data_IF_264164353623
#
_entry.id   IF_264164353623
#
_cell.length_a   1.000
_cell.length_b   1.000
_cell.length_c   1.000
_cell.angle_alpha   90.00
_cell.angle_beta   90.00
_cell.angle_gamma   90.00
#
_symmetry.space_group_name_H-M   'P 1'
#
loop_
_entity.id
_entity.type
_entity.pdbx_description
1 polymer ?
#
# COMPACT_ATOMS: atom_id res chain seq x y z
N UNK A 1 40.96 15.15 61.23
CA UNK A 1 40.58 15.73 61.87
C UNK A 1 39.71 16.09 60.62
N UNK A 2 38.79 15.14 59.84
CA UNK A 2 38.38 14.16 59.63
C UNK A 2 36.61 14.83 59.62
N UNK A 3 35.87 13.76 58.64
CA UNK A 3 34.33 13.62 58.41
C UNK A 3 33.35 14.77 57.82
N UNK A 4 32.80 14.61 57.29
CA UNK A 4 31.71 13.69 56.95
C UNK A 4 31.10 13.47 55.92
N UNK A 5 31.53 12.66 54.95
CA UNK A 5 30.10 11.99 53.73
C UNK A 5 29.13 12.32 54.58
N UNK A 6 27.75 11.83 53.10
CA UNK A 6 26.06 11.66 53.60
C UNK A 6 25.36 12.90 54.02
N UNK A 7 24.51 12.75 53.59
CA UNK A 7 23.52 12.43 53.34
C UNK A 7 22.60 12.86 51.79
N UNK A 8 21.85 12.11 50.90
CA UNK A 8 20.25 12.81 50.45
C UNK A 8 20.44 13.58 49.13
N UNK A 9 20.49 12.76 48.25
CA UNK A 9 20.10 12.42 46.64
C UNK A 9 18.12 11.86 46.93
N UNK A 10 17.63 12.70 46.78
CA UNK A 10 15.91 12.39 46.55
C UNK A 10 15.39 13.61 45.83
N UNK A 11 16.06 13.40 44.58
CA UNK A 11 14.66 14.42 44.13
C UNK A 11 14.67 13.63 42.53
N UNK A 12 14.42 12.61 42.44
CA UNK A 12 13.75 11.77 41.41
C UNK A 12 13.17 10.57 42.43
N UNK A 13 11.67 10.99 41.85
CA UNK A 13 11.16 9.74 41.75
C UNK A 13 9.55 10.52 43.20
N UNK A 14 8.96 11.58 42.28
CA UNK A 14 7.68 11.67 42.62
C UNK A 14 6.92 12.17 41.91
N UNK A 15 6.15 10.71 41.55
CA UNK A 15 4.72 10.69 40.66
C UNK A 15 4.82 9.62 40.30
N UNK A 16 3.92 8.79 41.68
CA UNK A 16 3.08 7.35 41.25
C UNK A 16 2.08 7.77 42.65
N UNK A 17 1.04 7.89 42.36
CA UNK A 17 0.36 7.43 43.32
C UNK A 17 -1.01 7.00 42.22
N UNK A 18 -1.35 5.80 42.56
CA UNK A 18 -2.89 4.74 42.34
C UNK A 18 -3.99 5.59 42.43
N UNK A 19 -5.02 4.64 42.24
CA UNK A 19 -5.34 2.86 42.15
C UNK A 19 -6.58 2.70 40.65
N UNK A 20 -5.97 1.71 40.36
CA UNK A 20 -6.85 0.23 40.71
C UNK A 20 -6.40 -0.96 40.67
N UNK A 21 -6.50 -1.65 41.89
CA UNK A 21 -5.21 -3.08 41.85
C UNK A 21 -6.14 -4.23 41.70
N UNK A 22 -5.96 -5.31 41.18
CA UNK A 22 -6.41 -6.85 41.51
C UNK A 22 -5.78 -7.73 41.00
N UNK A 23 -4.91 -7.64 41.85
CA UNK A 23 -4.41 -9.30 42.36
C UNK A 23 -5.04 -10.89 41.80
N UNK A 24 -4.16 -11.90 41.34
CA UNK A 24 -3.38 -12.31 42.10
C UNK A 24 -2.73 -13.51 41.00
N UNK A 25 -0.91 -13.91 41.14
CA UNK A 25 -0.71 -14.95 41.18
C UNK A 25 0.84 -14.90 41.39
N UNK A 26 1.51 -14.41 41.99
CA UNK A 26 2.80 -15.12 42.09
C UNK A 26 3.26 -16.38 42.22
N UNK A 27 4.37 -16.45 42.60
CA UNK A 27 5.69 -17.86 43.42
C UNK A 27 5.99 -18.68 42.43
N UNK A 28 7.36 -18.76 41.50
CA UNK A 28 8.00 -19.61 42.37
C UNK A 28 9.65 -18.87 41.68
N UNK A 29 10.75 -18.38 42.68
CA UNK A 29 12.22 -18.31 42.09
C UNK A 29 12.55 -18.30 43.57
N UNK A 30 13.52 -19.63 43.81
CA UNK A 30 14.56 -19.86 44.51
C UNK A 30 15.51 -20.68 44.19
N UNK A 31 17.06 -20.34 44.59
CA UNK A 31 18.08 -21.16 45.14
C UNK A 31 18.95 -21.93 43.55
N UNK A 32 19.83 -21.86 43.03
CA UNK A 32 21.51 -22.08 43.72
C UNK A 32 22.19 -20.65 43.29
N UNK A 33 23.37 -20.60 44.44
CA UNK A 33 24.59 -20.11 44.17
C UNK A 33 25.67 -20.30 44.02
N UNK A 34 26.70 -19.69 43.12
CA UNK A 34 28.35 -20.07 43.10
C UNK A 34 28.83 -20.99 42.60
N UNK A 35 29.76 -21.74 42.14
CA UNK A 35 30.80 -22.04 41.47
C UNK A 35 31.89 -20.72 40.63
N UNK A 36 33.06 -20.57 40.61
CA UNK A 36 34.16 -20.15 40.19
C UNK A 36 35.34 -20.86 39.38
N UNK A 37 35.83 -20.11 38.67
CA UNK A 37 37.22 -20.69 37.86
C UNK A 37 37.75 -21.86 36.66
N UNK A 38 37.58 -21.43 35.55
CA UNK A 38 39.32 -22.10 34.86
C UNK A 38 39.29 -23.71 34.24
N UNK A 39 39.22 -23.88 33.45
CA UNK A 39 40.17 -24.55 32.42
C UNK A 39 39.89 -24.37 31.12
N UNK A 40 40.79 -24.40 30.31
CA UNK A 40 41.52 -24.06 29.47
C UNK A 40 41.87 -25.39 28.77
N UNK A 41 41.34 -26.51 27.89
CA UNK A 41 42.48 -26.89 26.74
C UNK A 41 41.40 -27.21 25.71
N UNK A 42 42.05 -27.28 24.08
CA UNK A 42 42.00 -28.20 22.94
C UNK A 42 40.58 -28.35 22.55
N UNK A 43 40.45 -27.90 21.53
CA UNK A 43 39.86 -29.06 20.01
C UNK A 43 39.03 -30.10 20.36
N UNK A 44 38.00 -30.41 19.37
CA UNK A 44 37.39 -31.20 18.08
C UNK A 44 36.23 -30.48 17.15
N UNK A 45 36.30 -30.28 16.19
CA UNK A 45 35.46 -29.77 15.19
C UNK A 45 34.51 -31.16 14.86
N UNK A 46 33.45 -31.46 15.33
CA UNK A 46 31.97 -32.10 14.76
C UNK A 46 31.24 -30.57 14.27
N UNK A 47 30.89 -30.52 13.06
CA UNK A 47 29.76 -29.56 12.91
C UNK A 47 28.22 -30.06 13.27
N UNK A 48 27.12 -29.46 13.63
CA UNK A 48 26.30 -29.45 13.54
C UNK A 48 25.25 -27.99 13.65
N UNK A 49 25.19 -27.64 12.91
CA UNK A 49 24.06 -27.96 11.74
C UNK A 49 22.31 -27.80 11.81
N UNK A 50 21.91 -26.82 13.27
CA UNK A 50 20.48 -26.63 13.00
C UNK A 50 20.16 -25.06 13.54
N UNK A 51 20.68 -23.96 12.62
CA UNK A 51 19.89 -22.81 12.81
C UNK A 51 18.31 -23.27 12.27
N UNK A 52 17.13 -23.15 12.91
CA UNK A 52 16.00 -23.27 12.43
C UNK A 52 15.39 -22.58 11.02
N UNK A 53 15.63 -23.24 10.40
CA UNK A 53 14.90 -22.93 8.94
C UNK A 53 13.64 -23.05 8.81
N UNK A 54 12.50 -22.93 9.77
CA UNK A 54 11.45 -23.06 9.72
C UNK A 54 10.38 -21.66 9.33
N UNK A 55 11.17 -21.03 8.47
CA UNK A 55 10.23 -19.52 8.50
C UNK A 55 10.29 -19.43 6.84
N UNK A 56 10.30 -20.16 6.05
CA UNK A 56 10.25 -19.90 4.55
C UNK A 56 9.94 -20.55 3.70
N UNK A 57 8.77 -21.52 4.14
CA UNK A 57 7.55 -22.26 3.62
C UNK A 57 6.11 -21.76 4.57
N UNK A 58 5.53 -20.59 4.24
CA UNK A 58 4.87 -20.12 4.48
C UNK A 58 3.54 -19.80 3.87
N UNK A 59 3.41 -21.12 3.31
CA UNK A 59 2.06 -21.17 2.15
C UNK A 59 1.42 -22.29 2.24
N UNK A 60 1.75 -23.11 3.27
CA UNK A 60 0.78 -24.08 3.46
C UNK A 60 0.49 -24.85 5.23
N UNK A 61 1.04 -24.19 6.06
CA UNK A 61 1.06 -24.92 7.29
C UNK A 61 -0.48 -23.68 8.04
N UNK A 62 -1.51 -24.43 7.54
CA UNK A 62 -2.82 -23.80 8.17
C UNK A 62 -3.05 -24.07 9.71
N UNK A 63 -2.40 -24.96 10.16
CA UNK A 63 -2.49 -25.41 12.14
C UNK A 63 -2.19 -24.54 12.74
N UNK A 64 -1.12 -24.04 12.79
CA UNK A 64 -0.58 -23.37 14.20
C UNK A 64 -0.90 -21.43 14.00
N UNK A 65 -0.65 -21.32 12.11
CA UNK A 65 -0.85 -19.75 12.50
C UNK A 65 -2.36 -19.10 12.41
N UNK A 66 -3.04 -20.18 12.38
CA UNK A 66 -4.50 -19.95 12.49
C UNK A 66 -5.02 -19.34 13.61
N UNK A 67 -4.53 -19.70 14.84
CA UNK A 67 -4.81 -19.31 16.43
C UNK A 67 -4.47 -18.30 16.77
N UNK A 68 -2.93 -17.89 15.92
CA UNK A 68 -2.53 -16.20 16.35
C UNK A 68 -3.22 -15.07 15.34
N UNK A 69 -3.85 -15.47 14.84
CA UNK A 69 -4.86 -14.45 13.47
C UNK A 69 -5.47 -13.60 14.60
N UNK A 70 -5.30 -12.21 14.72
CA UNK A 70 -6.52 -11.34 14.89
C UNK A 70 -7.69 -11.39 13.86
N UNK A 71 -8.18 -12.44 13.98
CA UNK A 71 -9.97 -12.37 13.43
C UNK A 71 -10.54 -11.72 13.31
N UNK A 72 -10.99 -10.84 14.72
CA UNK A 72 -12.03 -9.32 14.47
C UNK A 72 -11.65 -8.28 13.02
N UNK A 73 -10.17 -8.37 13.24
CA UNK A 73 -9.92 -7.11 11.67
C UNK A 73 -10.13 -8.26 10.01
N UNK A 74 -9.81 -8.79 10.22
CA UNK A 74 -10.30 -10.17 9.29
C UNK A 74 -11.69 -10.10 8.87
N UNK A 75 -12.21 -10.41 9.66
CA UNK A 75 -13.69 -10.35 9.38
C UNK A 75 -14.50 -9.12 8.92
N UNK A 76 -14.06 -8.22 9.66
CA UNK A 76 -14.44 -6.96 9.55
C UNK A 76 -13.86 -6.55 8.65
N UNK A 77 -13.23 -6.97 7.82
CA UNK A 77 -12.45 -6.28 6.82
C UNK A 77 -13.01 -7.06 5.58
N UNK A 78 -13.48 -8.30 5.49
CA UNK A 78 -14.32 -9.24 4.49
C UNK A 78 -15.52 -8.87 4.98
N UNK A 79 -16.32 -8.18 5.51
CA UNK A 79 -17.49 -7.72 5.59
C UNK A 79 -17.36 -6.17 5.64
N UNK A 80 -16.98 -5.66 5.56
CA UNK A 80 -16.75 -4.15 5.03
C UNK A 80 -16.69 -4.16 3.34
N UNK A 81 -16.03 -5.00 3.19
CA UNK A 81 -15.78 -5.02 1.67
C UNK A 81 -17.37 -5.48 0.79
N UNK A 82 -17.44 -6.31 1.58
CA UNK A 82 -19.08 -6.81 1.02
C UNK A 82 -19.99 -5.81 1.36
N UNK A 83 -20.11 -4.67 2.20
CA UNK A 83 -21.02 -3.70 2.43
C UNK A 83 -20.96 -2.62 1.32
N UNK A 84 -19.39 -2.36 1.42
CA UNK A 84 -19.41 -1.68 0.07
C UNK A 84 -19.68 -1.86 -0.93
N UNK A 85 -19.47 -2.99 -1.41
CA UNK A 85 -20.01 -3.57 -2.80
C UNK A 85 -21.35 -3.87 -3.27
N UNK A 86 -22.31 -3.95 -1.50
CA UNK A 86 -23.90 -3.88 -2.09
C UNK A 86 -24.33 -2.91 -1.64
N UNK A 87 -23.80 -1.38 -1.23
CA UNK A 87 -24.08 -0.73 -1.30
C UNK A 87 -23.86 -0.13 -2.49
N UNK A 88 -22.70 -0.10 -3.13
CA UNK A 88 -22.91 0.85 -4.37
C UNK A 88 -23.21 -0.05 -5.65
N UNK A 89 -22.72 -1.20 -5.95
CA UNK A 89 -23.14 -2.05 -7.00
C UNK A 89 -24.79 -2.43 -7.00
N UNK A 90 -25.59 -2.61 -5.89
CA UNK A 90 -26.95 -3.03 -5.55
C UNK A 90 -27.99 -2.08 -5.40
N UNK A 91 -27.51 -0.63 -4.75
CA UNK A 91 -28.39 0.19 -4.68
C UNK A 91 -28.44 1.55 -5.49
N UNK A 92 -29.01 2.19 -6.43
CA UNK A 92 -29.03 3.21 -7.27
C UNK A 92 -28.38 4.26 -6.71
N UNK A 93 -28.73 4.98 -5.30
CA UNK A 93 -28.10 5.74 -4.53
C UNK A 93 -26.46 5.56 -4.28
N UNK A 94 -26.04 4.45 -3.92
CA UNK A 94 -24.68 4.20 -3.65
C UNK A 94 -23.68 4.34 -5.32
N UNK A 95 -24.60 3.96 -6.31
CA UNK A 95 -23.90 3.91 -7.55
C UNK A 95 -24.15 5.65 -7.79
N UNK A 96 -24.88 6.24 -7.64
CA UNK A 96 -24.94 7.81 -8.13
C UNK A 96 -23.75 8.58 -7.39
N UNK A 97 -23.87 8.15 -6.15
CA UNK A 97 -22.76 8.83 -5.01
C UNK A 97 -20.92 8.43 -5.67
N UNK A 98 -21.08 7.57 -5.76
CA UNK A 98 -19.46 6.74 -6.18
C UNK A 98 -19.25 7.17 -8.00
N UNK A 99 -20.36 7.46 -8.83
CA UNK A 99 -20.36 7.98 -10.18
C UNK A 99 -19.83 9.87 -9.75
N UNK A 100 -20.82 10.46 -8.90
CA UNK A 100 -20.39 11.88 -8.84
C UNK A 100 -19.24 12.01 -7.96
N UNK A 101 -18.91 10.98 -6.94
CA UNK A 101 -16.79 11.38 -6.86
C UNK A 101 -16.27 10.99 -7.65
N UNK A 102 -16.33 10.35 -8.50
CA UNK A 102 -15.91 9.63 -9.80
C UNK A 102 -15.24 10.78 -11.09
N UNK A 103 -16.65 11.43 -11.29
CA UNK A 103 -16.64 12.39 -11.98
C UNK A 103 -16.21 13.44 -11.56
N UNK A 104 -16.29 13.89 -10.38
CA UNK A 104 -15.30 14.93 -9.72
C UNK A 104 -14.30 15.01 -9.69
N UNK A 105 -13.85 13.88 -9.40
CA UNK A 105 -11.94 13.60 -9.03
C UNK A 105 -11.53 13.14 -10.85
N UNK A 106 -12.21 13.20 -11.98
CA UNK A 106 -11.83 13.14 -13.06
C UNK A 106 -11.59 14.59 -13.94
N UNK A 107 -13.10 15.44 -13.03
CA UNK A 107 -12.97 16.93 -13.87
C UNK A 107 -11.85 17.79 -13.02
N UNK A 108 -11.39 17.58 -11.98
CA UNK A 108 -10.33 17.81 -10.95
C UNK A 108 -9.43 17.71 -11.52
N UNK A 109 -8.75 16.28 -11.99
CA UNK A 109 -7.61 16.07 -12.85
C UNK A 109 -7.36 16.79 -14.08
N UNK A 110 -8.92 16.70 -14.92
CA UNK A 110 -9.11 17.39 -16.38
C UNK A 110 -8.41 18.65 -16.07
N UNK A 111 -7.98 19.61 -15.26
CA UNK A 111 -7.58 20.77 -15.19
C UNK A 111 -5.90 20.98 -15.95
N UNK A 112 -5.22 19.89 -15.63
CA UNK A 112 -4.03 20.31 -15.92
C UNK A 112 -4.06 19.82 -17.48
N UNK A 113 -4.57 18.98 -18.51
CA UNK A 113 -5.33 19.21 -19.88
C UNK A 113 -4.18 20.88 -20.48
N UNK A 114 -4.93 22.19 -20.16
CA UNK A 114 -4.16 22.70 -20.72
C UNK A 114 -2.77 23.58 -20.19
N UNK A 115 -2.21 22.74 -19.29
CA UNK A 115 -1.19 22.87 -18.97
C UNK A 115 -0.05 22.12 -19.88
N UNK A 116 -0.14 20.67 -19.52
CA UNK A 116 0.13 19.92 -20.40
C UNK A 116 0.21 20.00 -21.96
N UNK A 117 -0.77 20.37 -22.60
CA UNK A 117 -0.92 20.91 -24.49
C UNK A 117 -0.07 22.11 -24.48
N UNK A 118 0.28 22.80 -23.57
CA UNK A 118 1.32 24.35 -22.96
C UNK A 118 2.59 23.09 -23.43
N UNK A 119 2.97 22.07 -22.82
CA UNK A 119 4.42 21.78 -23.23
C UNK A 119 4.63 20.21 -24.30
N UNK A 120 3.14 19.89 -24.66
CA UNK A 120 3.26 18.19 -24.81
C UNK A 120 3.14 18.67 -26.50
N UNK A 121 1.92 19.84 -26.56
CA UNK A 121 0.67 19.73 -27.81
C UNK A 121 -0.10 18.82 -27.47
N UNK A 122 -1.32 19.02 -28.30
CA UNK A 122 -2.77 18.81 -28.16
C UNK A 122 -2.65 17.14 -28.73
N UNK A 123 -1.62 17.35 -30.38
CA UNK A 123 -1.77 15.52 -30.85
C UNK A 123 -1.12 14.10 -29.78
N UNK A 124 -0.33 14.94 -28.82
CA UNK A 124 0.51 14.01 -28.30
C UNK A 124 -0.31 13.58 -26.67
N UNK A 125 -1.11 14.41 -26.44
CA UNK A 125 -1.80 14.18 -25.70
C UNK A 125 -2.97 13.46 -25.26
N UNK A 126 -3.75 13.77 -27.27
CA UNK A 126 -4.82 12.60 -27.72
C UNK A 126 -3.99 11.32 -27.78
N UNK A 127 -2.61 11.28 -27.70
CA UNK A 127 -2.08 9.67 -27.75
C UNK A 127 -2.75 9.04 -26.68
N UNK A 128 -2.62 9.46 -25.31
CA UNK A 128 -2.59 8.97 -24.02
C UNK A 128 -1.63 8.36 -23.77
N UNK A 129 -0.19 8.16 -24.03
CA UNK A 129 1.00 8.19 -23.40
C UNK A 129 1.12 7.93 -21.88
N UNK A 130 1.66 6.76 -21.05
CA UNK A 130 1.18 6.43 -19.90
C UNK A 130 2.19 7.88 -19.32
N UNK A 131 3.39 7.76 -19.82
CA UNK A 131 4.28 8.68 -19.29
C UNK A 131 3.91 10.44 -19.10
N UNK A 132 3.10 10.78 -20.45
CA UNK A 132 2.69 12.19 -20.71
C UNK A 132 1.56 12.37 -19.56
N UNK A 133 0.48 11.26 -19.75
CA UNK A 133 -0.62 11.32 -18.99
C UNK A 133 -0.49 11.35 -17.46
N UNK A 134 0.58 10.83 -17.06
CA UNK A 134 1.15 10.78 -15.62
C UNK A 134 1.86 11.79 -15.21
N UNK A 135 2.22 12.93 -16.03
CA UNK A 135 3.09 13.70 -15.57
C UNK A 135 2.04 15.03 -15.96
N UNK A 136 1.11 14.77 -16.75
CA UNK A 136 0.15 15.66 -16.52
C UNK A 136 -0.88 15.51 -15.65
N UNK A 137 -1.46 14.46 -14.82
CA UNK A 137 -2.13 14.43 -13.84
C UNK A 137 -1.22 14.62 -12.44
N UNK A 138 0.17 13.87 -12.70
CA UNK A 138 1.32 14.30 -11.36
C UNK A 138 0.57 15.97 -11.11
N UNK A 139 0.20 16.79 -10.84
CA UNK A 139 -0.01 17.66 -10.28
C UNK A 139 -0.95 17.78 -8.83
N UNK A 140 -2.43 16.28 -9.14
CA UNK A 140 -2.60 16.39 -8.36
C UNK A 140 -1.57 15.61 -6.92
N UNK A 141 -0.71 15.40 -7.05
CA UNK A 141 0.57 14.57 -6.46
C UNK A 141 1.33 16.39 -4.99
N UNK A 142 1.02 17.15 -5.80
CA UNK A 142 0.81 18.74 -5.65
C UNK A 142 0.11 19.27 -4.28
N UNK A 143 -0.86 19.03 -5.06
CA UNK A 143 -2.37 19.21 -4.13
C UNK A 143 -2.17 18.71 -2.65
N UNK A 144 -2.31 17.19 -3.08
CA UNK A 144 -1.97 16.17 -1.71
C UNK A 144 -1.21 16.68 -0.65
N UNK A 145 -0.12 16.67 -1.62
CA UNK A 145 1.23 17.70 -0.19
C UNK A 145 0.61 18.77 0.13
N UNK A 146 0.31 19.54 0.01
CA UNK A 146 -0.13 21.16 0.34
C UNK A 146 -1.08 20.58 1.79
N UNK A 147 -2.27 19.84 1.33
CA UNK A 147 -2.63 19.59 2.19
C UNK A 147 -2.13 18.94 3.41
N UNK A 148 -1.61 17.81 2.85
CA UNK A 148 -0.90 17.25 3.85
C UNK A 148 0.63 17.56 4.47
N UNK A 149 0.86 18.85 4.25
CA UNK A 149 1.77 19.81 4.53
C UNK A 149 1.79 20.78 5.55
N UNK A 150 0.63 20.97 5.05
CA UNK A 150 -0.01 22.07 6.26
C UNK A 150 -0.10 20.95 7.51
N UNK A 151 -1.06 20.03 8.08
CA UNK A 151 -1.01 18.97 9.12
C UNK A 151 0.31 19.11 9.44
N UNK A 152 1.43 19.16 8.86
CA UNK A 152 2.53 19.43 9.79
C UNK A 152 3.08 20.93 9.67
N UNK A 153 2.70 21.61 9.54
CA UNK A 153 3.31 23.27 9.57
C UNK A 153 2.23 24.14 10.37
N UNK A 154 0.96 23.29 10.28
CA UNK A 154 -0.02 24.04 11.41
C UNK A 154 0.88 23.72 12.55
N UNK A 155 1.05 22.83 12.99
CA UNK A 155 1.35 22.22 14.49
C UNK A 155 2.82 22.29 15.08
N UNK A 156 3.52 22.61 13.82
CA UNK A 156 5.03 23.21 14.51
C UNK A 156 4.94 25.03 14.97
N UNK A 157 3.58 25.56 14.53
CA UNK A 157 3.26 26.83 15.03
C UNK A 157 2.63 26.71 15.87
N UNK A 158 1.79 25.58 16.36
CA UNK A 158 0.80 25.73 17.75
C UNK A 158 1.38 25.37 18.87
N UNK A 159 2.83 24.68 18.89
CA UNK A 159 3.24 24.34 19.95
C UNK A 159 4.27 25.34 20.47
N UNK A 160 3.98 26.85 19.92
CA UNK A 160 4.94 28.00 20.43
C UNK A 160 4.28 28.59 20.82
N UNK A 161 2.92 28.90 21.06
CA UNK A 161 2.04 29.62 21.34
C UNK A 161 0.82 29.30 22.27
N UNK A 162 1.11 28.86 23.49
CA UNK A 162 0.02 28.25 24.47
C UNK A 162 -1.61 29.17 24.46
N UNK A 163 -1.51 30.31 24.13
CA UNK A 163 -2.57 30.89 23.95
C UNK A 163 -3.58 31.64 23.32
N UNK A 164 -3.48 30.81 21.68
CA UNK A 164 -4.51 30.86 20.26
C UNK A 164 -5.12 29.61 20.80
N UNK A 165 -5.29 28.86 21.76
CA UNK A 165 -6.49 27.76 21.92
C UNK A 165 -7.72 28.18 21.63
N UNK A 166 -8.54 29.83 21.47
CA UNK A 166 -9.58 29.52 21.34
C UNK A 166 -10.42 30.08 19.81
N UNK A 167 -9.20 30.40 19.37
CA UNK A 167 -9.00 30.22 17.77
C UNK A 167 -8.81 29.05 17.09
N UNK A 168 -9.55 27.93 17.76
CA UNK A 168 -8.97 26.55 17.83
C UNK A 168 -10.51 25.60 17.00
N UNK A 169 -11.60 26.51 16.93
CA UNK A 169 -12.84 26.12 16.00
C UNK A 169 -12.35 25.84 14.61
N UNK A 170 -12.22 26.56 13.80
CA UNK A 170 -11.96 26.72 12.64
C UNK A 170 -11.21 25.12 12.17
N UNK A 171 -9.82 25.36 12.73
CA UNK A 171 -9.02 24.09 12.65
C UNK A 171 -9.19 22.65 13.37
N UNK A 172 -10.08 22.84 14.12
CA UNK A 172 -10.51 21.65 14.56
C UNK A 172 -11.67 21.13 13.43
N UNK A 173 -12.01 22.27 12.28
CA UNK A 173 -13.31 21.69 11.14
C UNK A 173 -12.44 21.38 10.59
N UNK A 174 -11.27 21.90 9.99
CA UNK A 174 -9.95 21.06 9.04
C UNK A 174 -9.52 19.88 9.48
N UNK A 175 -9.33 19.33 10.68
CA UNK A 175 -8.77 18.31 11.43
C UNK A 175 -10.26 17.53 11.42
N UNK A 176 -11.13 18.10 11.53
CA UNK A 176 -12.48 17.19 10.66
C UNK A 176 -12.20 16.98 9.19
N UNK A 177 -11.50 16.82 8.68
CA UNK A 177 -11.62 16.26 7.07
C UNK A 177 -11.60 15.22 7.25
N UNK A 178 -12.17 15.15 5.80
CA UNK A 178 -12.87 13.01 5.42
C UNK A 178 -12.00 12.52 5.43
N UNK A 179 -10.65 12.50 5.83
CA UNK A 179 -9.42 11.35 6.03
C UNK A 179 -9.51 11.43 7.30
N UNK A 180 -9.43 12.69 8.40
CA UNK A 180 -9.19 11.97 10.06
C UNK A 180 -10.75 10.83 10.42
N UNK A 181 -11.71 11.50 10.03
CA UNK A 181 -12.72 10.49 9.86
C UNK A 181 -12.55 8.86 9.26
N UNK A 182 -11.96 9.15 7.90
CA UNK A 182 -11.74 7.36 7.69
C UNK A 182 -11.08 6.91 7.97
N UNK A 183 -9.48 7.36 8.50
CA UNK A 183 -9.00 7.00 9.72
C UNK A 183 -9.27 6.47 10.91
N UNK A 184 -10.15 7.82 11.85
CA UNK A 184 -10.30 6.86 12.53
C UNK A 184 -11.36 5.77 12.84
N UNK A 185 -12.50 5.81 12.06
CA UNK A 185 -13.12 4.78 11.37
C UNK A 185 -12.56 3.47 10.89
N UNK A 186 -11.07 3.21 10.28
CA UNK A 186 -10.40 1.98 10.28
C UNK A 186 -9.80 1.96 11.47
N UNK A 187 -9.18 2.70 12.34
CA UNK A 187 -8.73 2.34 13.54
C UNK A 187 -9.25 1.90 14.38
N UNK A 188 -10.84 2.59 14.25
CA UNK A 188 -11.70 1.80 15.52
C UNK A 188 -12.26 0.66 15.40
N UNK A 189 -12.69 0.15 13.56
CA UNK A 189 -13.31 -0.65 13.98
C UNK A 189 -12.32 -1.94 13.14
N UNK A 190 -11.20 -1.79 12.76
CA UNK A 190 -10.20 -2.47 12.01
C UNK A 190 -9.21 -2.93 13.18
N UNK A 191 -9.05 -2.09 14.35
CA UNK A 191 -8.36 -2.26 15.51
C UNK A 191 -6.79 -2.58 15.13
N UNK A 192 -6.73 -1.66 13.91
CA UNK A 192 -4.87 -1.40 13.30
C UNK A 192 -4.36 -0.48 14.09
N UNK A 193 -3.17 -0.07 13.78
CA UNK A 193 -2.45 0.98 14.43
C UNK A 193 -2.61 2.27 13.75
N UNK A 194 -2.63 3.75 14.50
CA UNK A 194 -2.50 4.59 13.94
C UNK A 194 -2.17 5.01 12.47
N UNK A 195 -0.19 4.56 12.55
CA UNK A 195 0.07 4.58 11.12
C UNK A 195 -0.72 3.98 9.68
N UNK A 196 -1.31 2.51 10.13
CA UNK A 196 -1.93 1.94 9.39
C UNK A 196 -2.95 2.17 8.89
N UNK A 197 -3.57 2.97 9.84
CA UNK A 197 -5.23 3.67 10.00
C UNK A 197 -4.91 4.78 8.70
N UNK A 198 -4.36 6.34 8.88
CA UNK A 198 -3.93 6.85 7.87
C UNK A 198 -3.67 6.12 6.29
N UNK A 199 -2.88 5.44 6.58
CA UNK A 199 -2.62 4.68 5.16
C UNK A 199 -3.47 4.15 4.93
N UNK A 200 -4.33 3.08 5.13
CA UNK A 200 -5.83 3.15 4.73
C UNK A 200 -7.20 4.09 4.49
N UNK A 201 -6.67 5.04 5.06
CA UNK A 201 -7.59 6.25 5.13
C UNK A 201 -6.87 7.02 3.21
N UNK A 202 -5.80 7.55 3.19
CA UNK A 202 -5.29 7.82 2.14
C UNK A 202 -4.84 6.63 0.67
N UNK A 203 -5.64 5.58 1.39
CA UNK A 203 -5.48 4.46 0.41
C UNK A 203 -6.70 4.57 -1.18
N UNK A 204 -7.28 5.28 -1.53
CA UNK A 204 -8.06 5.66 -2.47
C UNK A 204 -7.71 6.66 -3.50
N UNK A 205 -6.68 7.60 -3.13
CA UNK A 205 -5.83 8.87 -3.79
C UNK A 205 -4.60 8.87 -3.73
N UNK A 206 -4.07 8.38 -3.14
CA UNK A 206 -2.26 8.38 -3.50
C UNK A 206 -1.68 7.61 -4.02
N UNK A 207 -0.93 7.18 -4.68
CA UNK A 207 0.26 6.16 -5.35
C UNK A 207 1.38 5.89 -4.41
N UNK A 208 1.46 5.06 -4.82
CA UNK A 208 2.61 4.10 -4.13
C UNK A 208 4.10 5.10 -3.99
N UNK A 209 4.35 5.84 -4.83
CA UNK A 209 5.30 6.74 -4.51
C UNK A 209 5.05 7.76 -3.61
N UNK A 210 4.02 8.43 -3.65
CA UNK A 210 3.16 9.47 -2.65
C UNK A 210 3.42 9.30 -1.29
N UNK A 211 2.11 8.39 -0.99
CA UNK A 211 2.46 7.54 0.20
C UNK A 211 2.95 7.24 0.44
N UNK A 212 4.39 6.87 0.20
CA UNK A 212 5.76 6.75 1.31
C UNK A 212 6.14 8.05 1.88
N UNK A 213 5.58 9.25 1.61
CA UNK A 213 6.08 10.30 1.88
C UNK A 213 5.28 10.00 3.44
N UNK A 214 3.92 9.81 3.76
CA UNK A 214 2.94 9.81 4.39
C UNK A 214 3.31 8.90 5.64
N UNK A 215 3.70 7.66 5.02
CA UNK A 215 4.62 6.82 6.25
C UNK A 215 6.32 6.91 6.83
N UNK A 216 6.83 8.07 5.79
CA UNK A 216 8.09 8.06 6.10
C UNK A 216 8.18 8.34 7.61
N UNK A 217 7.86 9.01 8.61
CA UNK A 217 7.88 8.73 9.65
C UNK A 217 7.94 7.80 10.55
N UNK A 218 7.03 6.87 10.44
CA UNK A 218 6.77 5.28 11.09
C UNK A 218 8.03 4.43 10.19
N UNK A 219 7.84 4.02 9.24
CA UNK A 219 8.77 2.89 8.19
C UNK A 219 9.93 2.92 9.16
N UNK A 220 10.90 3.39 9.61
CA UNK A 220 11.92 2.60 10.55
C UNK A 220 11.25 1.98 11.54
N UNK A 221 10.51 2.32 12.52
CA UNK A 221 9.97 1.62 13.47
C UNK A 221 8.36 1.13 13.73
N UNK A 222 8.12 0.75 12.55
CA UNK A 222 7.14 0.09 12.09
C UNK A 222 7.52 -1.45 12.04
N UNK A 223 6.75 -2.36 12.66
CA UNK A 223 6.84 -3.47 13.48
C UNK A 223 6.56 -4.33 11.54
N UNK A 224 7.48 -5.86 11.53
CA UNK A 224 6.83 -6.66 10.37
C UNK A 224 5.56 -6.48 9.69
N UNK A 225 4.46 -6.69 10.49
CA UNK A 225 3.22 -6.60 9.94
C UNK A 225 2.73 -5.30 9.61
N UNK A 226 3.13 -4.68 10.07
CA UNK A 226 2.95 -2.78 9.26
C UNK A 226 3.35 -2.59 8.33
N UNK A 227 4.88 -3.06 7.66
CA UNK A 227 5.51 -3.06 7.05
C UNK A 227 5.06 -4.03 5.78
N UNK A 228 4.31 -4.89 6.10
CA UNK A 228 3.61 -5.63 5.31
C UNK A 228 2.41 -5.03 4.70
N UNK A 229 1.49 -4.71 5.92
CA UNK A 229 0.24 -4.13 5.28
C UNK A 229 0.52 -3.26 4.23
N UNK A 230 1.71 -2.01 4.69
CA UNK A 230 1.70 -1.02 4.04
C UNK A 230 2.22 -1.36 2.91
N UNK A 231 2.89 -2.51 2.73
CA UNK A 231 3.18 -2.52 1.02
C UNK A 231 1.83 -3.49 0.34
N UNK A 232 0.90 -4.62 1.03
CA UNK A 232 0.08 -4.86 0.52
C UNK A 232 -1.34 -3.79 -0.21
N UNK A 233 -1.56 -2.79 1.64
CA UNK A 233 -2.49 -2.19 1.77
C UNK A 233 -1.74 -0.36 1.37
N UNK A 234 -2.43 0.36 0.64
CA UNK A 234 -1.82 1.51 -0.63
C UNK A 234 -0.53 2.27 0.14
N UNK A 235 -0.20 2.54 1.13
CA UNK A 235 0.78 2.83 1.31
C UNK A 235 1.79 2.79 0.68
N UNK A 236 2.02 1.95 0.11
CA UNK A 236 2.81 1.50 -1.11
C UNK A 236 1.65 0.32 -2.36
N UNK A 237 1.02 0.56 -1.83
CA UNK A 237 -0.23 -1.13 -1.74
C UNK A 237 -0.05 -1.31 -3.57
N UNK A 238 -0.33 -2.84 -3.49
CA UNK A 238 -0.76 -3.10 -5.02
C UNK A 238 -2.24 -3.61 -5.22
N UNK A 239 -2.78 -3.12 -4.67
CA UNK A 239 -4.42 -3.68 -4.23
C UNK A 239 -5.14 -2.64 -4.65
N UNK A 240 -4.79 -1.61 -5.26
CA UNK A 240 -5.58 -0.10 -5.49
C UNK A 240 -4.79 1.03 -6.18
N UNK A 241 -5.13 1.80 -6.77
CA UNK A 241 -4.87 2.39 -8.31
C UNK A 241 -4.68 3.96 -7.36
N UNK A 242 -3.68 4.78 -7.80
CA UNK A 242 -3.62 6.34 -7.81
C UNK A 242 -4.60 6.75 -8.27
N UNK A 243 -4.66 7.72 -7.67
CA UNK A 243 -6.14 8.92 -8.31
C UNK A 243 -5.24 9.83 -9.32
N UNK A 244 -4.01 9.58 -9.51
CA UNK A 244 -3.67 10.62 -10.60
C UNK A 244 -3.67 9.64 -12.06
N UNK A 245 -3.49 8.39 -12.29
CA UNK A 245 -3.91 7.18 -12.94
C UNK A 245 -5.34 7.03 -13.35
N UNK A 246 -6.31 7.32 -12.14
CA UNK A 246 -7.62 7.33 -12.22
C UNK A 246 -8.13 7.93 -14.06
N UNK A 247 -7.74 9.42 -14.31
CA UNK A 247 -8.21 9.65 -15.76
C UNK A 247 -7.82 8.81 -17.07
N UNK A 248 -6.18 8.48 -16.80
CA UNK A 248 -5.79 8.06 -18.09
C UNK A 248 -6.74 6.14 -18.20
N UNK A 249 -6.97 5.59 -17.25
CA UNK A 249 -8.15 4.74 -17.58
C UNK A 249 -9.21 5.09 -17.76
N UNK A 250 -9.97 5.89 -17.57
CA UNK A 250 -11.07 6.29 -17.91
C UNK A 250 -11.22 6.95 -19.35
N UNK A 251 -10.00 7.53 -19.51
CA UNK A 251 -9.79 7.67 -21.01
C UNK A 251 -9.95 6.15 -21.89
N UNK A 252 -9.20 5.23 -21.35
CA UNK A 252 -9.30 3.90 -22.11
C UNK A 252 -10.43 3.39 -22.12
N UNK A 253 -11.77 4.06 -21.63
CA UNK A 253 -12.91 2.99 -21.76
C UNK A 253 -13.26 2.85 -20.76
N UNK A 254 -12.65 2.99 -19.49
CA UNK A 254 -13.31 2.05 -18.26
C UNK A 254 -14.05 3.22 -17.25
N UNK A 255 -15.42 2.32 -16.79
CA UNK A 255 -16.09 3.51 -16.25
C UNK A 255 -15.62 3.67 -14.87
N UNK A 256 -15.63 5.23 -14.27
CA UNK A 256 -14.94 5.73 -13.90
C UNK A 256 -15.58 5.16 -12.27
N UNK A 257 -16.80 5.04 -12.28
CA UNK A 257 -17.25 4.11 -11.10
C UNK A 257 -16.58 3.01 -10.68
N UNK A 258 -16.44 2.25 -11.80
CA UNK A 258 -15.75 1.00 -11.64
C UNK A 258 -14.55 0.59 -10.70
N UNK A 259 -13.62 2.24 -11.52
CA UNK A 259 -12.13 2.12 -10.77
C UNK A 259 -12.22 2.85 -9.22
N UNK A 260 -13.12 3.65 -9.12
CA UNK A 260 -12.97 4.58 -7.24
C UNK A 260 -13.86 3.20 -6.39
N UNK A 261 -14.78 2.30 -7.00
CA UNK A 261 -15.21 1.75 -6.37
C UNK A 261 -14.59 0.28 -5.98
N UNK A 262 -13.75 -0.33 -7.04
CA UNK A 262 -12.93 -1.22 -6.79
C UNK A 262 -11.61 -1.29 -5.47
N UNK A 263 -11.00 0.82 -6.01
CA UNK A 263 -9.84 1.03 -4.81
C UNK A 263 -10.50 1.04 -3.76
N UNK A 264 -12.07 1.41 -3.34
CA UNK A 264 -12.08 1.69 -2.37
C UNK A 264 -12.87 0.01 -1.23
N UNK A 265 -12.99 -0.68 -2.18
CA UNK A 265 -13.40 -2.41 -1.62
C UNK A 265 -11.77 -2.78 -1.57
N UNK A 266 -10.89 -2.43 -2.44
CA UNK A 266 -10.12 -3.10 -1.91
C UNK A 266 -9.37 -2.40 -0.74
N UNK A 267 -9.62 -1.60 -0.04
CA UNK A 267 -8.76 -1.45 1.65
C UNK A 267 -9.10 -2.33 2.10
N UNK A 268 -10.28 -2.75 2.39
CA UNK A 268 -10.96 -3.30 3.53
C UNK A 268 -10.37 -4.85 3.45
N UNK A 269 -10.32 -5.66 2.23
CA UNK A 269 -9.87 -6.61 1.96
C UNK A 269 -8.22 -6.77 2.34
N UNK A 270 -7.72 -5.82 1.43
CA UNK A 270 -6.28 -5.68 1.37
C UNK A 270 -5.70 -5.59 3.43
N UNK A 271 -6.15 -5.03 3.89
CA UNK A 271 -6.11 -5.04 5.53
C UNK A 271 -6.26 -6.64 5.97
N UNK A 272 -7.93 -7.47 5.86
CA UNK A 272 -7.70 -8.50 5.70
C UNK A 272 -6.63 -9.80 5.53
N UNK A 273 -5.60 -9.68 4.18
CA UNK A 273 -5.38 -10.23 3.64
C UNK A 273 -4.35 -10.04 4.18
N UNK A 274 -3.33 -8.93 4.21
CA UNK A 274 -2.26 -8.95 4.74
C UNK A 274 -2.55 -9.10 6.33
N UNK A 275 -3.41 -8.90 6.98
CA UNK A 275 -3.46 -9.91 8.40
C UNK A 275 -3.28 -10.96 8.64
N UNK A 276 -3.57 -11.33 7.73
CA UNK A 276 -3.52 -13.18 7.99
C UNK A 276 -2.63 -13.27 7.51
N UNK A 277 -1.69 -12.85 6.24
CA UNK A 277 -0.52 -13.27 6.30
C UNK A 277 0.86 -13.05 6.83
N UNK A 278 0.89 -11.86 7.05
CA UNK A 278 1.85 -11.65 8.66
C UNK A 278 0.96 -10.97 9.78
N UNK A 279 0.40 -12.13 10.45
CA UNK A 279 -0.45 -10.91 11.83
C UNK A 279 0.19 -10.00 12.80
N UNK A 280 -0.30 -9.19 13.38
CA UNK A 280 0.86 -8.40 14.20
C UNK A 280 1.09 -9.17 15.54
N UNK A 281 2.49 -8.99 15.85
CA UNK A 281 3.23 -9.95 16.75
C UNK A 281 3.71 -8.74 17.88
N UNK A 282 3.65 -8.11 17.33
CA UNK A 282 4.46 -6.91 17.93
C UNK A 282 3.36 -5.76 18.63
N UNK A 283 4.03 -4.93 19.52
CA UNK A 283 3.39 -3.90 19.95
C UNK A 283 3.66 -2.44 19.02
N UNK A 284 2.79 -2.19 18.13
CA UNK A 284 3.26 -0.79 17.12
C UNK A 284 3.11 0.13 18.18
N UNK A 285 4.60 0.90 17.71
CA UNK A 285 4.47 2.30 18.09
C UNK A 285 3.22 3.81 18.53
N UNK A 286 2.68 3.04 17.27
CA UNK A 286 1.41 3.96 16.46
C UNK A 286 -0.21 3.37 17.15
N UNK A 287 0.06 2.31 18.21
CA UNK A 287 -0.93 2.12 18.91
C UNK A 287 -1.55 3.16 19.82
N UNK A 288 -3.18 3.63 19.69
CA UNK A 288 -3.22 4.36 20.77
C UNK A 288 -3.37 5.83 20.38
N UNK A 289 -2.66 6.08 19.46
CA UNK A 289 -2.27 7.44 18.98
C UNK A 289 -2.19 7.82 17.68
N UNK A 290 -2.59 8.24 16.52
CA UNK A 290 -2.86 8.34 15.38
C UNK A 290 -1.57 9.73 14.89
N UNK A 291 -0.84 9.92 16.51
CA UNK A 291 0.33 11.12 16.53
C UNK A 291 1.25 10.47 17.14
N UNK A 292 2.71 10.33 16.01
CA UNK A 292 3.96 10.14 16.28
C UNK A 292 4.47 11.69 15.97
N UNK A 293 5.16 12.62 17.32
CA UNK A 293 6.06 13.84 16.80
C UNK A 293 7.16 13.72 17.07
N UNK A 294 7.76 13.21 15.59
CA UNK A 294 9.01 13.40 15.00
C UNK A 294 10.06 14.53 15.03
N UNK A 295 10.02 15.31 16.49
CA UNK A 295 10.25 16.71 16.58
C UNK A 295 11.39 17.06 15.22
N UNK A 296 11.23 17.77 13.83
CA UNK A 296 12.07 18.68 12.92
C UNK A 296 12.64 17.94 12.23
N UNK A 297 12.72 17.19 11.94
CA UNK A 297 13.93 16.54 11.22
C UNK A 297 13.79 15.85 9.59
N UNK A 298 12.90 16.42 8.57
CA UNK A 298 12.82 17.14 8.01
C UNK A 298 13.87 17.73 7.23
N UNK A 299 15.34 16.97 6.43
CA UNK A 299 15.95 18.37 5.94
C UNK A 299 15.86 18.91 4.87
N UNK A 300 16.01 20.42 4.97
CA UNK A 300 15.06 21.73 4.76
C UNK A 300 14.11 22.46 5.31
N UNK A 301 13.41 21.77 6.68
CA UNK A 301 12.51 22.17 7.60
C UNK A 301 11.01 22.34 6.49
N UNK A 302 9.69 22.30 7.13
CA UNK A 302 8.61 22.66 6.83
C UNK A 302 8.55 23.89 5.85
N UNK A 303 7.24 23.26 5.07
CA UNK A 303 7.55 24.22 3.63
C UNK A 303 7.57 25.60 4.42
N UNK A 304 7.40 26.99 3.71
CA UNK A 304 7.39 28.32 4.12
C UNK A 304 6.10 28.87 4.12
N UNK A 305 5.80 28.96 2.57
CA UNK A 305 4.70 29.43 1.84
C UNK A 305 3.79 27.52 1.09
N UNK A 306 2.69 28.07 0.43
CA UNK A 306 1.83 27.30 -0.55
C UNK A 306 2.60 27.33 -1.52
N UNK A 307 3.50 28.17 -2.45
CA UNK A 307 4.13 28.24 -3.38
C UNK A 307 5.07 26.84 -3.50
N UNK A 308 6.39 27.60 -2.20
CA UNK A 308 7.53 26.13 -1.53
C UNK A 308 6.73 25.01 -1.45
N UNK A 309 5.35 24.73 -0.71
CA UNK A 309 5.15 23.49 -1.23
C UNK A 309 4.80 22.58 -2.15
N UNK A 310 4.08 23.47 -3.03
CA UNK A 310 3.89 23.05 -4.24
C UNK A 310 4.98 23.08 -5.27
N UNK A 311 6.13 23.47 -5.36
CA UNK A 311 7.18 23.42 -5.75
C UNK A 311 8.46 22.18 -5.62
N UNK A 312 8.02 21.96 -3.99
CA UNK A 312 8.81 20.71 -3.71
C UNK A 312 8.40 19.76 -3.82
N UNK A 313 6.35 19.70 -4.16
CA UNK A 313 5.41 18.82 -4.42
C UNK A 313 5.68 18.34 -6.03
N UNK A 314 6.53 19.45 -7.12
CA UNK A 314 6.57 19.08 -8.52
C UNK A 314 7.33 18.40 -7.98
N UNK A 315 8.83 18.71 -7.87
CA UNK A 315 9.73 18.00 -8.15
C UNK A 315 10.02 16.28 -7.52
N UNK A 316 9.39 17.10 -6.69
CA UNK A 316 9.07 15.14 -5.84
C UNK A 316 8.39 14.47 -6.51
N UNK A 317 7.06 14.81 -6.95
CA UNK A 317 6.41 14.51 -8.28
C UNK A 317 7.00 13.38 -9.85
N UNK A 318 8.26 14.24 -10.05
CA UNK A 318 9.34 14.27 -11.44
C UNK A 318 10.12 12.74 -10.54
N UNK A 319 10.74 13.28 -9.63
CA UNK A 319 11.49 12.18 -9.03
C UNK A 319 10.40 10.72 -9.73
N UNK A 320 9.44 10.55 -9.07
CA UNK A 320 8.68 9.52 -8.60
C UNK A 320 8.01 9.17 -10.12
N UNK A 321 7.62 10.13 -10.73
CA UNK A 321 7.47 9.77 -12.24
C UNK A 321 8.32 9.18 -12.93
N UNK A 322 9.73 9.52 -12.80
CA UNK A 322 11.54 8.93 -13.17
C UNK A 322 11.52 7.96 -12.85
N UNK A 323 11.11 7.47 -12.01
CA UNK A 323 11.18 6.18 -11.11
C UNK A 323 10.83 5.22 -11.76
N UNK A 324 8.78 5.41 -12.26
CA UNK A 324 8.03 4.40 -11.88
C UNK A 324 8.91 4.44 -14.17
N UNK A 325 9.26 5.56 -14.64
CA UNK A 325 9.53 5.06 -16.60
C UNK A 325 10.65 4.82 -16.22
N UNK A 326 11.82 4.24 -15.20
CA UNK A 326 12.95 3.70 -15.13
C UNK A 326 12.75 2.07 -15.16
N UNK A 327 11.97 2.17 -14.04
CA UNK A 327 11.37 0.71 -13.53
C UNK A 327 10.67 -0.48 -14.60
N UNK A 328 9.60 1.20 -15.02
CA UNK A 328 8.76 -0.32 -16.64
C UNK A 328 9.38 -0.18 -17.65
N UNK A 329 10.04 0.55 -17.81
CA UNK A 329 10.95 0.31 -18.91
C UNK A 329 11.62 -0.75 -18.98
N UNK A 330 12.41 -0.64 -18.12
CA UNK A 330 12.96 -2.13 -17.51
C UNK A 330 13.17 -3.19 -17.56
N UNK A 331 11.51 -3.76 -16.65
CA UNK A 331 11.37 -5.02 -16.86
C UNK A 331 10.30 -5.16 -17.87
N UNK A 332 10.02 -4.18 -18.62
CA UNK A 332 9.25 -4.46 -20.07
C UNK A 332 10.47 -5.42 -21.03
N UNK A 333 11.17 -4.43 -20.81
CA UNK A 333 12.60 -5.26 -21.86
C UNK A 333 13.02 -6.74 -21.23
N UNK A 334 13.02 -6.38 -19.73
CA UNK A 334 13.21 -8.01 -19.56
C UNK A 334 12.08 -8.76 -20.11
N UNK A 335 10.75 -8.61 -20.02
CA UNK A 335 9.96 -9.46 -20.14
C UNK A 335 10.05 -9.94 -21.67
N UNK A 336 10.29 -9.11 -22.35
CA UNK A 336 10.54 -9.45 -23.98
C UNK A 336 11.74 -9.86 -24.23
N UNK A 337 13.05 -10.07 -23.88
CA UNK A 337 14.19 -10.65 -23.84
C UNK A 337 13.71 -12.11 -23.65
N UNK A 338 12.74 -12.09 -22.09
CA UNK A 338 11.93 -13.75 -21.82
C UNK A 338 11.57 -14.38 -22.75
N UNK A 339 10.43 -13.51 -23.09
CA UNK A 339 9.55 -13.69 -24.20
C UNK A 339 10.01 -14.22 -25.47
N UNK A 340 11.66 -13.57 -25.93
CA UNK A 340 12.04 -14.10 -27.21
C UNK A 340 12.81 -15.23 -26.70
N UNK A 341 13.44 -15.73 -25.55
CA UNK A 341 14.07 -16.78 -25.27
C UNK A 341 13.00 -17.56 -25.40
N UNK A 342 12.02 -17.60 -24.20
CA UNK A 342 10.50 -18.71 -24.77
C UNK A 342 10.38 -18.99 -26.25
N UNK A 343 10.25 -17.92 -26.77
CA UNK A 343 9.73 -18.52 -28.18
C UNK A 343 10.64 -19.61 -29.16
N UNK A 344 12.13 -18.56 -28.93
CA UNK A 344 13.38 -20.05 -29.48
C UNK A 344 13.07 -21.27 -28.62
N UNK A 345 13.11 -21.41 -27.18
CA UNK A 345 12.95 -22.74 -26.69
C UNK A 345 11.77 -23.24 -27.30
N UNK A 346 10.34 -22.59 -27.71
CA UNK A 346 9.26 -23.28 -27.91
C UNK A 346 8.97 -23.34 -29.60
N UNK A 347 10.03 -23.47 -30.00
CA UNK A 347 10.39 -23.33 -31.53
C UNK A 347 10.69 -24.70 -31.58
N UNK A 348 11.75 -24.99 -30.26
CA UNK A 348 12.09 -26.69 -30.71
C UNK A 348 11.42 -27.31 -30.17
N UNK A 349 10.15 -27.45 -29.47
CA UNK A 349 9.06 -28.39 -29.15
C UNK A 349 7.96 -28.04 -29.88
N UNK A 350 7.99 -27.41 -30.99
CA UNK A 350 6.46 -26.91 -31.89
C UNK A 350 5.85 -26.12 -31.82
N UNK A 351 5.84 -25.60 -30.63
CA UNK A 351 5.27 -24.52 -29.83
C UNK A 351 5.55 -23.00 -30.59
N UNK A 352 4.99 -22.52 -31.43
CA UNK A 352 5.41 -21.32 -32.44
C UNK A 352 5.82 -19.96 -31.30
N UNK A 353 4.59 -19.88 -31.01
CA UNK A 353 4.06 -18.05 -29.77
C UNK A 353 4.58 -18.89 -28.29
N UNK A 354 5.27 -19.41 -27.74
CA UNK A 354 5.70 -19.42 -26.35
C UNK A 354 6.18 -18.62 -25.36
N UNK A 355 4.99 -17.96 -24.96
CA UNK A 355 5.36 -16.31 -24.20
C UNK A 355 4.93 -16.44 -22.56
N UNK A 356 5.63 -15.59 -21.86
CA UNK A 356 5.11 -15.49 -20.17
C UNK A 356 3.57 -15.04 -20.46
N UNK A 357 2.48 -14.38 -21.49
CA UNK A 357 1.35 -14.59 -21.49
C UNK A 357 0.67 -15.51 -21.71
N UNK A 358 0.98 -16.11 -22.57
CA UNK A 358 0.33 -17.80 -22.59
C UNK A 358 0.69 -18.45 -21.11
N UNK A 359 1.98 -18.69 -20.76
CA UNK A 359 1.83 -19.39 -19.79
C UNK A 359 1.16 -18.92 -18.46
N UNK A 360 1.45 -17.40 -18.19
CA UNK A 360 0.78 -16.92 -16.83
C UNK A 360 -0.71 -16.72 -16.99
N UNK A 361 -1.62 -17.10 -18.50
CA UNK A 361 -2.41 -16.91 -18.99
C UNK A 361 -3.16 -17.97 -18.45
N UNK A 362 -2.15 -19.67 -18.87
CA UNK A 362 -2.68 -20.69 -18.23
C UNK A 362 -3.00 -21.02 -16.98
N UNK A 363 -1.87 -20.61 -15.89
CA UNK A 363 -1.50 -20.24 -14.64
C UNK A 363 -2.79 -19.19 -13.88
N UNK A 364 -2.86 -18.53 -14.60
CA UNK A 364 -4.66 -17.67 -14.06
C UNK A 364 -6.02 -17.95 -14.25
N UNK A 365 -5.63 -18.87 -15.43
CA UNK A 365 -7.31 -19.58 -16.11
C UNK A 365 -7.87 -20.03 -15.14
N UNK A 366 -7.48 -20.98 -13.77
CA UNK A 366 -8.32 -21.52 -12.74
C UNK A 366 -8.39 -20.11 -11.68
N UNK A 367 -8.21 -19.35 -11.83
CA UNK A 367 -8.42 -17.80 -10.92
C UNK A 367 -9.69 -16.97 -11.33
N UNK A 368 -9.16 -16.97 -12.66
CA UNK A 368 -10.44 -15.84 -13.63
C UNK A 368 -11.95 -17.28 -13.19
N UNK A 369 -11.43 -18.51 -13.88
CA UNK A 369 -12.92 -18.84 -13.43
C UNK A 369 -13.54 -18.92 -12.27
N UNK A 370 -12.71 -19.10 -11.32
CA UNK A 370 -13.51 -18.49 -9.35
C UNK A 370 -14.12 -17.03 -9.44
N UNK A 371 -13.50 -16.24 -10.11
CA UNK A 371 -13.96 -15.10 -10.25
C UNK A 371 -15.30 -14.61 -10.69
N UNK A 372 -15.95 -15.96 -11.74
CA UNK A 372 -17.16 -15.76 -12.08
C UNK A 372 -17.04 -15.46 -13.73
N UNK A 373 -15.89 -15.11 -14.53
CA UNK A 373 -16.13 -15.05 -16.10
C UNK A 373 -16.96 -15.81 -16.53
N UNK A 374 -17.64 -15.70 -17.30
CA UNK A 374 -18.04 -16.49 -18.36
C UNK A 374 -17.23 -17.08 -19.30
N UNK A 375 -17.36 -18.66 -19.05
CA UNK A 375 -17.14 -19.38 -19.89
C UNK A 375 -16.18 -19.82 -20.95
N UNK A 376 -16.25 -18.85 -22.12
CA UNK A 376 -15.77 -18.66 -23.70
C UNK A 376 -14.65 -17.59 -23.51
N UNK A 377 -15.06 -16.71 -22.05
CA UNK A 377 -14.08 -15.47 -22.34
C UNK A 377 -12.75 -15.54 -21.36
N UNK A 378 -13.02 -16.75 -20.39
CA UNK A 378 -12.18 -16.64 -19.16
C UNK A 378 -10.61 -16.71 -19.82
N UNK A 379 -10.12 -17.43 -21.10
CA UNK A 379 -9.03 -17.35 -21.48
C UNK A 379 -8.48 -15.49 -21.83
N UNK A 380 -9.54 -15.21 -22.10
CA UNK A 380 -9.19 -13.88 -22.77
C UNK A 380 -9.48 -12.75 -21.56
N UNK A 381 -9.71 -13.12 -20.45
CA UNK A 381 -9.44 -12.29 -19.00
C UNK A 381 -8.15 -12.62 -18.21
N UNK A 382 -8.02 -13.91 -18.26
CA UNK A 382 -6.75 -14.56 -17.71
C UNK A 382 -5.42 -13.89 -18.07
N UNK A 383 -5.70 -13.61 -19.46
CA UNK A 383 -4.51 -12.82 -20.44
C UNK A 383 -4.29 -12.01 -20.28
N UNK A 384 -5.28 -10.62 -19.60
CA UNK A 384 -5.24 -9.63 -19.24
C UNK A 384 -4.44 -9.66 -17.82
N UNK A 385 -4.87 -10.54 -17.21
CA UNK A 385 -4.16 -10.66 -15.55
C UNK A 385 -2.84 -10.76 -15.61
N UNK A 386 -2.51 -11.99 -16.47
CA UNK A 386 -1.29 -12.12 -16.78
C UNK A 386 -0.32 -11.02 -17.31
N UNK A 387 -0.65 -9.95 -18.30
CA UNK A 387 -0.24 -8.52 -18.85
C UNK A 387 -0.49 -7.65 -17.65
N UNK A 388 -1.26 -7.87 -16.65
CA UNK A 388 -1.27 -6.71 -15.21
C UNK A 388 0.31 -7.43 -14.39
N UNK A 389 0.05 -8.95 -14.07
CA UNK A 389 1.31 -9.23 -13.65
C UNK A 389 2.78 -8.94 -13.72
N UNK A 390 2.88 -9.03 -14.81
CA UNK A 390 4.35 -8.95 -15.53
C UNK A 390 4.57 -7.49 -16.19
N UNK A 391 3.69 -6.97 -16.68
CA UNK A 391 3.70 -5.88 -17.29
C UNK A 391 3.41 -4.81 -16.34
N UNK A 392 2.38 -4.08 -16.42
CA UNK A 392 1.32 -3.57 -15.07
C UNK A 392 0.18 -3.41 -16.19
N UNK A 393 -1.09 -2.72 -15.35
CA UNK A 393 -2.41 -2.79 -15.30
C UNK A 393 -2.83 -1.67 -16.75
N UNK A 394 -1.50 -0.61 -16.83
CA UNK A 394 -1.85 0.31 -17.99
C UNK A 394 -2.04 -0.78 -19.22
N UNK A 395 -0.67 -0.92 -19.43
CA UNK A 395 -0.43 -2.06 -20.78
C UNK A 395 -1.63 -3.36 -20.91
N UNK A 396 -2.36 -3.81 -19.61
CA UNK A 396 -3.69 -4.49 -19.48
C UNK A 396 -4.67 -3.63 -19.71
N UNK A 397 -5.24 -2.35 -19.42
CA UNK A 397 -5.63 -2.17 -19.63
C UNK A 397 -6.42 -1.25 -21.34
N UNK A 398 -5.33 -1.33 -21.78
CA UNK A 398 -5.24 -0.80 -23.37
C UNK A 398 -5.46 -2.04 -23.99
N UNK A 399 -4.87 -3.01 -23.58
CA UNK A 399 -5.61 -4.58 -24.37
C UNK A 399 -6.70 -5.07 -24.14
N UNK A 400 -7.52 -4.51 -22.97
CA UNK A 400 -8.91 -4.51 -22.52
C UNK A 400 -9.60 -3.61 -23.90
N UNK A 401 -9.25 -2.62 -23.63
CA UNK A 401 -9.90 -1.15 -24.83
C UNK A 401 -9.79 -1.84 -26.09
N UNK A 402 -8.45 -2.83 -26.31
CA UNK A 402 -8.70 -3.40 -28.09
C UNK A 402 -9.47 -4.25 -28.16
N UNK A 403 -9.37 -5.29 -26.72
CA UNK A 403 -10.91 -6.23 -26.86
C UNK A 403 -12.39 -5.83 -27.27
N UNK A 404 -12.42 -4.76 -26.61
CA UNK A 404 -13.84 -4.34 -26.69
C UNK A 404 -14.22 -3.49 -27.96
N UNK A 405 -12.93 -3.37 -28.80
CA UNK A 405 -13.21 -2.62 -30.18
C UNK A 405 -13.42 -3.81 -31.07
N UNK A 406 -12.61 -4.58 -30.55
CA UNK A 406 -12.81 -5.72 -31.88
C UNK A 406 -14.15 -6.60 -32.15
N UNK A 407 -14.23 -7.36 -33.21
CA UNK A 407 -15.08 -8.25 -33.46
C UNK A 407 -15.94 -9.02 -32.44
N UNK A 408 -14.26 -9.36 -31.80
CA UNK A 408 -15.26 -10.30 -30.44
C UNK A 408 -15.49 -9.43 -29.17
N UNK A 409 -16.34 -8.30 -28.92
CA UNK A 409 -15.94 -7.88 -27.52
C UNK A 409 -16.34 -8.96 -26.54
N UNK A 410 -15.87 -8.68 -25.00
CA UNK A 410 -16.09 -9.21 -23.91
C UNK A 410 -17.44 -8.83 -23.64
N UNK A 411 -18.65 -10.05 -22.74
CA UNK A 411 -19.46 -9.39 -22.42
C UNK A 411 -19.49 -8.31 -21.64
N UNK A 412 -20.82 -7.64 -20.79
CA UNK A 412 -20.86 -6.52 -19.87
C UNK A 412 -20.25 -7.06 -18.49
N UNK A 413 -20.17 -8.43 -17.98
CA UNK A 413 -20.21 -8.83 -16.88
C UNK A 413 -18.25 -8.93 -16.96
N UNK A 414 -18.07 -10.09 -18.10
CA UNK A 414 -16.65 -10.13 -18.44
C UNK A 414 -15.98 -8.88 -18.08
N UNK A 415 -16.11 -7.98 -18.99
CA UNK A 415 -15.57 -6.38 -18.94
C UNK A 415 -15.78 -5.94 -17.47
N UNK A 416 -16.97 -6.26 -16.66
CA UNK A 416 -17.06 -5.43 -15.50
C UNK A 416 -15.71 -6.45 -14.42
N UNK A 417 -16.00 -7.48 -14.85
CA UNK A 417 -15.05 -8.24 -13.74
C UNK A 417 -13.52 -8.07 -14.10
N UNK A 418 -13.58 -7.84 -15.53
CA UNK A 418 -11.76 -7.60 -15.92
C UNK A 418 -11.78 -5.81 -15.13
N UNK A 419 -12.45 -5.02 -15.61
CA UNK A 419 -11.98 -3.92 -15.12
C UNK A 419 -11.90 -3.96 -13.64
N UNK A 420 -11.94 -4.26 -12.53
CA UNK A 420 -11.88 -4.72 -11.23
C UNK A 420 -11.12 -5.38 -10.92
N UNK A 421 -10.46 -6.57 -11.41
CA UNK A 421 -9.73 -6.92 -11.55
C UNK A 421 -8.04 -6.22 -11.82
N UNK A 422 -8.04 -5.60 -12.99
CA UNK A 422 -7.23 -4.84 -12.90
C UNK A 422 -6.87 -3.88 -12.31
N UNK A 423 -8.10 -3.21 -11.58
CA UNK A 423 -7.86 -1.95 -11.33
C UNK A 423 -6.61 -2.07 -9.66
N UNK A 424 -5.78 -2.24 -9.53
CA UNK A 424 -4.38 -2.05 -9.10
C UNK A 424 -2.79 -2.46 -9.45
N UNK A 425 -1.90 -1.95 -8.88
CA UNK A 425 -0.86 -1.90 -8.95
C UNK A 425 0.08 -3.25 -8.47
N UNK A 426 -0.60 -4.22 -8.31
CA UNK A 426 0.03 -5.81 -8.19
C UNK A 426 1.07 -6.35 -9.61
N UNK A 427 1.97 -6.14 -9.79
CA UNK A 427 2.80 -6.20 -10.73
C UNK A 427 4.30 -5.98 -10.34
N UNK A 428 5.07 -6.42 -11.33
CA UNK A 428 6.65 -6.56 -11.27
C UNK A 428 7.10 -5.52 -11.22
N UNK A 429 6.58 -4.65 -12.16
CA UNK A 429 6.97 -3.01 -11.71
C UNK A 429 7.01 -2.33 -10.59
N UNK A 430 6.06 -2.72 -10.25
CA UNK A 430 5.75 -1.80 -9.02
C UNK A 430 6.48 -2.49 -7.76
N UNK A 431 6.27 -3.98 -7.67
CA UNK A 431 7.48 -4.99 -6.60
C UNK A 431 8.53 -3.97 -6.70
N UNK A 432 9.36 -2.93 -7.70
CA UNK A 432 10.66 -3.08 -7.95
C UNK A 432 10.87 -1.43 -7.30
N UNK A 433 9.61 -0.64 -7.65
CA UNK A 433 9.23 0.63 -7.30
C UNK A 433 8.96 0.41 -5.63
N UNK A 434 8.55 -0.32 -5.00
CA UNK A 434 7.88 -0.31 -3.40
C UNK A 434 9.44 -0.33 -2.64
N UNK A 435 10.51 -1.70 -3.06
CA UNK A 435 11.42 -2.26 -2.70
C UNK A 435 12.36 -0.61 -2.63
N UNK A 436 12.57 -0.03 -4.13
CA UNK A 436 13.46 1.27 -3.87
C UNK A 436 13.36 2.37 -3.13
N UNK A 437 11.70 2.69 -3.25
CA UNK A 437 11.01 3.95 -2.21
C UNK A 437 10.97 3.26 -0.68
N UNK A 438 10.46 1.86 -0.18
CA UNK A 438 10.69 2.09 0.99
C UNK A 438 12.20 2.13 1.70
N UNK A 439 13.17 1.23 0.95
CA UNK A 439 14.69 0.95 0.96
C UNK A 439 15.16 2.30 1.23
N UNK A 440 14.99 3.23 0.35
CA UNK A 440 15.36 4.40 0.31
C UNK A 440 14.72 5.54 1.68
N UNK A 441 13.53 4.97 1.94
CA UNK A 441 13.18 5.88 3.29
C UNK A 441 13.90 5.73 4.57
N UNK A 442 13.96 3.99 4.82
CA UNK A 442 14.30 3.20 6.19
C UNK A 442 15.77 2.63 5.41
N UNK A 443 16.33 2.87 5.24
CA UNK A 443 17.71 1.93 4.63
C UNK A 443 18.27 0.83 5.56
N UNK A 444 18.21 1.20 7.10
CA UNK A 444 18.07 -0.03 8.00
C UNK A 444 16.95 -1.31 7.89
N UNK A 445 16.02 -0.89 7.64
CA UNK A 445 14.74 -1.96 7.17
C UNK A 445 14.98 -2.44 6.16
N UNK A 446 15.66 -1.97 4.97
CA UNK A 446 15.54 -2.46 3.22
C UNK A 446 16.17 -4.09 2.97
N UNK A 447 16.27 -4.72 3.68
CA UNK A 447 16.61 -6.33 3.97
C UNK A 447 15.33 -6.93 4.18
N UNK A 448 14.61 -6.43 5.71
CA UNK A 448 12.97 -6.86 5.26
C UNK A 448 11.97 -6.72 4.92
N UNK A 449 12.53 -5.09 4.26
CA UNK A 449 11.28 -5.01 2.74
C UNK A 449 11.30 -5.51 1.90
N UNK A 450 12.80 -5.86 1.59
CA UNK A 450 12.81 -6.94 0.11
C UNK A 450 12.55 -8.48 0.19
N UNK A 451 12.14 -8.96 1.38
CA UNK A 451 11.99 -10.39 2.25
C UNK A 451 10.95 -9.95 2.06
N UNK A 452 9.75 -9.42 2.37
CA UNK A 452 8.60 -9.28 2.63
C UNK A 452 7.54 -9.15 1.05
N UNK A 453 8.35 -8.38 0.36
CA UNK A 453 7.76 -7.19 -0.57
C UNK A 453 7.02 -8.43 -1.68
N UNK A 454 7.18 -9.90 -2.52
CA UNK A 454 6.59 -10.29 -3.26
C UNK A 454 5.80 -10.82 -2.06
N UNK A 455 5.45 -11.19 -0.96
CA UNK A 455 4.63 -11.93 0.00
C UNK A 455 3.08 -10.68 -0.30
N UNK A 456 4.05 -9.72 -0.33
CA UNK A 456 2.75 -8.50 -0.15
C UNK A 456 2.46 -8.02 -1.40
N UNK A 457 2.77 -8.13 -2.41
CA UNK A 457 2.76 -8.48 -3.82
C UNK A 457 1.20 -9.16 -4.60
N UNK A 458 1.08 -10.55 -3.82
CA UNK A 458 0.64 -11.45 -3.98
C UNK A 458 -0.90 -11.09 -2.67
N UNK A 459 -0.70 -10.88 -1.92
CA UNK A 459 -1.31 -10.08 -0.96
C UNK A 459 -2.68 -9.08 -1.39
N UNK A 460 -1.89 -7.99 -2.21
CA UNK A 460 -2.72 -7.27 -2.96
C UNK A 460 -3.34 -7.49 -4.49
N UNK A 461 -2.80 -8.45 -4.88
CA UNK A 461 -3.50 -9.01 -6.39
C UNK A 461 -4.64 -9.72 -6.03
N UNK A 462 -5.19 -10.79 -5.17
CA UNK A 462 -5.57 -11.45 -4.35
C UNK A 462 -6.42 -10.63 -3.86
N UNK A 463 -6.17 -9.68 -2.96
CA UNK A 463 -7.23 -8.50 -2.96
C UNK A 463 -8.34 -7.83 -4.23
N UNK A 464 -7.30 -7.30 -5.29
CA UNK A 464 -7.93 -7.09 -6.26
C UNK A 464 -8.94 -8.41 -7.53
N UNK A 465 -8.14 -10.01 -6.76
CA UNK A 465 -9.19 -10.81 -7.78
C UNK A 465 -10.37 -10.60 -6.95
N UNK A 466 -10.44 -10.46 -5.48
CA UNK A 466 -11.46 -10.83 -4.40
C UNK A 466 -12.77 -9.86 -5.27
N UNK A 467 -11.97 -8.21 -5.02
CA UNK A 467 -13.00 -7.32 -5.05
C UNK A 467 -13.72 -7.73 -6.55
N UNK A 468 -13.19 -8.35 -7.58
CA UNK A 468 -13.65 -8.38 -9.19
C UNK A 468 -14.60 -9.58 -8.78
N UNK A 469 -14.16 -10.91 -7.98
CA UNK A 469 -14.85 -12.05 -7.67
C UNK A 469 -16.65 -11.79 -6.99
N UNK A 470 -16.76 -10.50 -6.45
CA UNK A 470 -17.73 -9.95 -5.72
C UNK A 470 -18.72 -9.05 -6.71
N UNK A 471 -18.13 -8.34 -7.73
CA UNK A 471 -18.78 -7.26 -8.48
C UNK A 471 -19.18 -8.38 -9.76
#
# INVERSE_FOLDING_TARGET
MDTANTVITDAYLERQQSPYVFSEKEIIMRDVTDDTKNDSVEHNEIADGSVPHKKLTTWVLVGTAVLILGWPTVIIGLFFQQVIALFVLKTGAGFSIFRWIATLASDFLGEANPAAEFFFDAETIAKHWFFVAYLTTAWNNYFFRLICADDVLLRSYAIHHQEIVKRHLFIKFCLKSEFSCSAYFFYKTMNISGAEAIVAAASPWIGQGESACLVRPFVDLSTESELHLFMASEALGFSTISGSVLSVYINLGVPPQNLVTSSVMSIPASIAISKMRIPELDVPVTRGSVIVDRGHEEKGGPPVNALHAFSRGATFGLIVAGQILANVLTILALVYTINGLLTWIGRGFGIHQLTLELILGYVFYPVTFFMGVPRPEILQVSRLLATKFYANEFVAYKNLQMIMISNTPLTPRAFTIASYALCGFANLGSLGIQIGVLSALAPSRSRIIARIAPSAMICGFIATMQTAAIA
#
